data_IF_304195865115
#
_entry.id   IF_304195865115
#
_cell.length_a   1.000
_cell.length_b   1.000
_cell.length_c   1.000
_cell.angle_alpha   90.00
_cell.angle_beta   90.00
_cell.angle_gamma   90.00
#
_symmetry.space_group_name_H-M   'P 1'
#
loop_
_entity.id
_entity.type
_entity.pdbx_description
1 polymer ?
#
# COMPACT_ATOMS: atom_id res chain seq x y z
N UNK A 1 -2.82 16.98 21.14
CA UNK A 1 -4.12 16.50 21.43
C UNK A 1 -5.62 16.88 21.15
N UNK A 2 -5.99 17.74 21.42
CA UNK A 2 -7.32 18.37 21.46
C UNK A 2 -7.36 18.63 19.89
N UNK A 3 -7.13 18.44 18.75
CA UNK A 3 -6.86 19.23 17.44
C UNK A 3 -7.65 17.55 16.44
N UNK A 4 -6.76 16.32 16.54
CA UNK A 4 -7.25 15.14 16.22
C UNK A 4 -8.99 14.77 16.73
N UNK A 5 -9.16 15.06 18.49
CA UNK A 5 -11.18 15.01 18.38
C UNK A 5 -11.65 15.71 17.02
N UNK A 6 -11.74 16.51 16.47
CA UNK A 6 -12.45 17.15 15.27
C UNK A 6 -12.20 16.55 13.96
N UNK A 7 -11.25 15.30 13.91
CA UNK A 7 -11.65 14.67 12.99
C UNK A 7 -12.02 13.52 12.72
N UNK A 8 -13.62 13.72 12.12
CA UNK A 8 -14.55 12.62 12.32
C UNK A 8 -14.31 11.47 11.68
N UNK A 9 -14.47 9.82 11.91
CA UNK A 9 -14.20 8.97 11.04
C UNK A 9 -15.25 8.80 10.00
N UNK A 10 -15.93 9.87 9.59
CA UNK A 10 -16.98 10.12 8.93
C UNK A 10 -16.52 10.84 7.75
N UNK A 11 -16.45 10.61 6.39
CA UNK A 11 -16.96 11.89 6.06
C UNK A 11 -18.33 12.28 6.28
N UNK A 12 -18.19 13.72 6.93
CA UNK A 12 -19.22 14.31 7.06
C UNK A 12 -20.13 14.49 5.83
N UNK A 13 -21.30 14.73 6.03
CA UNK A 13 -21.95 14.55 4.65
C UNK A 13 -22.09 15.62 3.85
N UNK A 14 -20.87 16.15 4.13
CA UNK A 14 -20.09 17.30 2.54
C UNK A 14 -19.48 16.65 2.36
N UNK A 15 -18.59 15.34 3.03
CA UNK A 15 -17.76 14.74 1.43
C UNK A 15 -17.93 14.23 0.17
N UNK A 16 -19.07 13.94 0.32
CA UNK A 16 -19.82 13.31 -0.96
C UNK A 16 -19.86 14.41 -2.14
N UNK A 17 -20.16 15.45 -1.66
CA UNK A 17 -20.21 16.67 -2.01
C UNK A 17 -18.89 17.12 -2.58
N UNK A 18 -17.65 17.21 -1.66
CA UNK A 18 -16.38 17.45 -1.47
C UNK A 18 -15.75 16.77 -2.71
N UNK A 19 -16.16 15.74 -2.60
CA UNK A 19 -15.36 14.31 -3.77
C UNK A 19 -16.07 14.77 -5.51
N UNK A 20 -17.82 15.14 -5.43
CA UNK A 20 -18.18 15.22 -6.64
C UNK A 20 -17.22 16.80 -7.26
N UNK A 21 -17.40 17.87 -6.65
CA UNK A 21 -16.34 19.09 -6.75
C UNK A 21 -15.72 18.70 -7.45
N UNK A 22 -14.73 17.93 -6.28
CA UNK A 22 -12.95 17.07 -6.98
C UNK A 22 -13.13 16.40 -8.45
N UNK A 23 -13.83 15.81 -8.55
CA UNK A 23 -14.14 15.05 -9.76
C UNK A 23 -14.63 16.13 -11.25
N UNK A 24 -15.23 16.95 -10.58
CA UNK A 24 -16.16 18.12 -11.79
C UNK A 24 -14.52 18.25 -12.54
N UNK A 25 -13.88 19.46 -11.28
CA UNK A 25 -12.48 19.94 -11.24
C UNK A 25 -11.56 19.08 -11.83
N UNK A 26 -11.35 18.00 -11.44
CA UNK A 26 -10.55 16.61 -12.11
C UNK A 26 -10.42 16.28 -13.31
N UNK A 27 -11.74 16.71 -13.98
CA UNK A 27 -12.20 15.96 -15.00
C UNK A 27 -11.69 16.49 -16.36
N UNK A 28 -11.51 15.85 -16.97
CA UNK A 28 -10.59 15.97 -18.21
C UNK A 28 -8.61 16.34 -18.16
N UNK A 29 -8.47 16.35 -16.64
CA UNK A 29 -6.83 16.53 -16.21
C UNK A 29 -6.36 15.42 -16.52
N UNK A 30 -5.14 14.98 -17.07
CA UNK A 30 -4.39 13.99 -17.07
C UNK A 30 -3.35 14.43 -16.35
N UNK A 31 -2.63 13.30 -15.76
CA UNK A 31 -1.28 13.15 -15.36
C UNK A 31 -0.13 13.08 -16.15
N UNK A 32 1.30 13.79 -16.06
CA UNK A 32 1.93 13.83 -17.19
C UNK A 32 2.55 12.16 -17.50
N UNK A 33 2.46 12.09 -18.54
CA UNK A 33 2.73 10.99 -19.15
C UNK A 33 3.65 9.98 -19.05
N UNK A 34 3.62 8.31 -18.24
CA UNK A 34 4.47 7.98 -17.61
C UNK A 34 5.37 7.41 -19.34
N UNK A 35 6.83 7.46 -19.14
CA UNK A 35 8.02 6.99 -19.94
C UNK A 35 9.02 6.71 -19.20
N UNK A 36 9.54 5.74 -20.22
CA UNK A 36 10.86 5.28 -19.39
C UNK A 36 12.05 6.40 -19.21
N UNK A 37 11.92 6.40 -18.12
CA UNK A 37 13.68 7.44 -17.29
C UNK A 37 14.34 6.51 -16.93
N UNK A 38 15.84 7.42 -16.64
CA UNK A 38 16.61 6.69 -15.64
C UNK A 38 17.55 8.07 -14.85
N UNK A 39 17.57 7.49 -13.22
CA UNK A 39 18.30 8.52 -12.41
C UNK A 39 19.47 7.69 -12.15
N UNK A 40 20.34 8.51 -11.24
CA UNK A 40 21.76 7.82 -10.90
C UNK A 40 21.63 6.69 -10.27
N UNK A 41 20.77 6.80 -9.14
CA UNK A 41 20.02 5.31 -8.17
C UNK A 41 19.14 5.11 -8.69
N UNK A 42 18.02 5.14 -9.74
CA UNK A 42 17.02 4.22 -10.19
C UNK A 42 16.43 4.56 -11.80
N UNK A 43 15.85 3.58 -11.86
CA UNK A 43 15.21 4.23 -13.46
C UNK A 43 13.58 3.49 -13.17
N UNK A 44 12.59 4.00 -14.20
CA UNK A 44 11.27 3.87 -14.39
C UNK A 44 11.34 3.22 -15.77
N UNK A 45 10.67 2.42 -15.96
CA UNK A 45 10.22 1.40 -16.92
C UNK A 45 8.84 1.05 -17.43
N UNK A 46 7.95 0.69 -17.94
CA UNK A 46 7.25 0.16 -18.34
C UNK A 46 6.93 -0.99 -18.71
N UNK A 47 5.94 -1.90 -18.24
CA UNK A 47 5.69 -3.31 -18.40
C UNK A 47 3.92 -3.10 -18.75
N UNK A 48 3.91 -3.23 -19.83
CA UNK A 48 2.54 -3.42 -20.24
C UNK A 48 1.04 -2.49 -19.83
N UNK A 49 1.94 -0.85 -19.85
CA UNK A 49 1.97 0.17 -19.69
C UNK A 49 1.46 0.21 -18.45
N UNK A 50 2.21 -0.73 -17.58
CA UNK A 50 2.21 -0.64 -15.58
C UNK A 50 3.69 0.05 -15.54
N UNK A 51 4.08 1.26 -14.66
CA UNK A 51 5.08 1.52 -14.62
C UNK A 51 5.67 1.62 -13.23
N UNK A 52 6.51 0.74 -13.74
CA UNK A 52 8.03 0.15 -12.73
C UNK A 52 8.87 0.61 -11.92
N UNK A 53 9.12 1.27 -11.07
CA UNK A 53 9.94 2.44 -10.63
C UNK A 53 10.68 1.41 -10.10
N UNK A 54 12.18 1.69 -9.72
CA UNK A 54 13.54 0.57 -9.16
C UNK A 54 14.18 1.97 -8.43
N UNK A 55 14.38 2.09 -7.25
CA UNK A 55 15.61 2.42 -6.29
C UNK A 55 16.17 2.04 -5.77
N UNK A 56 17.63 2.26 -5.91
CA UNK A 56 18.32 1.58 -4.91
C UNK A 56 19.22 2.48 -4.30
N UNK A 57 20.55 2.07 -3.18
CA UNK A 57 21.28 2.79 -2.10
C UNK A 57 20.83 3.21 -1.32
N UNK A 58 21.04 3.98 -0.70
CA UNK A 58 21.33 5.04 0.88
C UNK A 58 19.94 5.58 0.69
N UNK A 59 19.13 5.29 2.23
CA UNK A 59 17.84 6.45 1.81
C UNK A 59 17.90 7.67 1.09
N UNK A 60 18.77 8.05 1.46
CA UNK A 60 18.66 9.64 0.62
C UNK A 60 19.31 9.67 -0.96
N UNK A 61 19.40 8.76 -1.37
CA UNK A 61 20.04 8.07 -2.84
C UNK A 61 18.67 7.52 -3.35
N UNK A 62 18.00 6.76 -2.97
CA UNK A 62 16.95 6.58 -2.64
C UNK A 62 15.73 7.49 -2.86
N UNK A 63 15.72 8.31 -2.29
CA UNK A 63 14.58 9.15 -1.98
C UNK A 63 14.46 9.82 -3.29
N UNK A 64 15.70 10.73 -3.66
CA UNK A 64 16.34 11.73 -4.85
C UNK A 64 15.86 10.93 -5.80
N UNK A 65 16.37 10.16 -6.41
CA UNK A 65 16.26 9.36 -7.12
C UNK A 65 14.35 8.71 -7.95
N UNK A 66 13.69 8.39 -6.74
CA UNK A 66 12.36 8.18 -6.98
C UNK A 66 11.64 10.26 -7.36
N UNK A 67 12.70 10.70 -6.60
CA UNK A 67 12.22 12.65 -6.94
C UNK A 67 12.38 13.06 -8.28
N UNK A 68 13.38 12.25 -8.99
CA UNK A 68 13.88 12.51 -10.64
C UNK A 68 13.04 11.87 -11.40
N UNK A 69 12.75 11.00 -10.93
CA UNK A 69 11.98 10.07 -11.63
C UNK A 69 10.59 10.30 -11.76
N UNK A 70 10.20 10.34 -10.83
CA UNK A 70 8.53 10.58 -10.83
C UNK A 70 7.64 12.18 -10.03
N UNK A 71 9.07 13.09 -9.93
CA UNK A 71 8.36 14.40 -9.41
C UNK A 71 7.43 14.92 -10.42
N UNK A 72 7.21 15.11 -11.48
CA UNK A 72 6.16 15.56 -12.32
C UNK A 72 4.49 15.40 -11.69
N UNK A 73 4.53 13.94 -12.08
CA UNK A 73 3.78 13.25 -11.53
C UNK A 73 2.95 13.47 -9.90
N UNK A 74 4.04 13.80 -8.75
CA UNK A 74 3.78 13.95 -7.92
C UNK A 74 3.62 15.21 -7.53
N UNK A 75 4.10 16.22 -8.22
CA UNK A 75 3.39 17.50 -7.88
C UNK A 75 2.00 17.90 -8.42
N UNK A 76 1.62 17.05 -9.68
CA UNK A 76 0.64 17.42 -10.13
C UNK A 76 -0.86 16.68 -9.48
N UNK A 77 -0.08 15.39 -8.50
CA UNK A 77 -1.18 14.57 -7.91
C UNK A 77 -0.99 15.04 -6.61
N UNK A 78 -0.05 15.76 -5.82
CA UNK A 78 -0.12 16.63 -4.47
C UNK A 78 -1.05 17.49 -4.82
N UNK A 79 -1.03 18.71 -5.90
CA UNK A 79 -2.17 19.94 -5.91
C UNK A 79 -3.48 19.47 -6.67
N UNK A 80 -3.90 18.33 -7.28
CA UNK A 80 -5.15 17.85 -7.14
C UNK A 80 -5.78 16.86 -6.76
N UNK A 81 -4.71 16.42 -5.76
CA UNK A 81 -5.47 15.27 -4.68
C UNK A 81 -5.33 15.96 -3.49
N UNK A 82 -3.85 16.02 -3.04
CA UNK A 82 -3.67 16.24 -1.36
C UNK A 82 -5.21 17.79 -0.91
N UNK A 83 -4.51 18.50 -1.66
CA UNK A 83 -5.43 19.95 -1.59
C UNK A 83 -6.77 19.54 -1.22
N UNK A 84 -7.53 18.48 -2.00
CA UNK A 84 -8.91 18.59 -2.12
C UNK A 84 -9.31 17.77 -0.61
N UNK A 85 -8.29 17.15 -0.20
CA UNK A 85 -8.77 15.84 1.13
C UNK A 85 -8.47 17.15 2.51
N UNK A 86 -7.69 17.30 2.07
CA UNK A 86 -6.59 18.58 3.22
C UNK A 86 -7.26 19.66 3.19
N UNK A 87 -8.66 20.25 3.49
CA UNK A 87 -8.97 21.75 3.12
C UNK A 87 -8.13 22.65 3.81
N UNK A 88 -7.16 22.06 4.98
CA UNK A 88 -6.13 22.90 5.88
C UNK A 88 -4.97 21.89 6.16
N UNK A 89 -3.86 22.20 4.51
CA UNK A 89 -3.16 22.07 4.13
C UNK A 89 -2.08 22.15 5.23
N UNK A 90 -2.06 23.42 5.88
CA UNK A 90 -0.89 24.26 6.86
C UNK A 90 -1.32 23.19 8.42
N UNK A 91 -2.68 22.77 8.69
CA UNK A 91 -2.98 22.35 10.08
C UNK A 91 -2.38 20.77 9.66
N UNK A 92 -2.62 19.65 8.61
CA UNK A 92 -1.92 18.82 8.28
C UNK A 92 -0.68 18.38 8.00
N UNK A 93 0.28 19.87 7.86
CA UNK A 93 1.33 19.76 8.11
C UNK A 93 2.07 19.57 9.56
N UNK A 94 1.50 20.51 10.02
CA UNK A 94 1.50 20.79 12.00
C UNK A 94 1.45 19.03 12.39
N UNK A 95 0.23 18.63 12.03
CA UNK A 95 0.08 17.03 12.20
C UNK A 95 1.41 16.15 12.30
N UNK A 96 1.42 16.07 10.96
CA UNK A 96 2.90 15.60 10.11
C UNK A 96 3.87 15.64 10.88
N UNK A 97 4.34 17.08 10.79
CA UNK A 97 5.84 17.42 11.91
C UNK A 97 5.25 17.09 13.64
N UNK A 98 4.08 16.74 14.40
CA UNK A 98 4.13 16.04 15.57
C UNK A 98 4.54 14.63 15.49
N UNK A 99 4.22 13.68 14.36
CA UNK A 99 4.19 12.57 13.66
C UNK A 99 5.97 12.20 13.81
N UNK A 100 6.36 13.65 12.85
CA UNK A 100 8.19 13.10 12.49
C UNK A 100 9.33 12.99 13.52
N UNK A 101 9.25 13.08 14.75
CA UNK A 101 10.00 12.34 16.01
C UNK A 101 9.87 10.81 16.25
N UNK A 102 8.80 10.30 15.63
CA UNK A 102 8.23 8.94 15.34
C UNK A 102 9.15 8.09 14.34
N UNK A 103 9.41 8.94 12.84
CA UNK A 103 9.97 8.23 11.72
C UNK A 103 11.71 7.96 12.28
N UNK A 104 12.11 6.75 12.07
CA UNK A 104 13.10 6.10 12.12
C UNK A 104 14.01 7.53 11.27
N UNK A 105 15.60 7.61 11.27
CA UNK A 105 16.37 8.09 10.59
C UNK A 105 16.63 8.20 9.16
N UNK A 106 16.56 6.73 8.74
CA UNK A 106 16.44 6.49 7.74
C UNK A 106 15.07 6.97 6.52
N UNK A 107 14.09 7.11 7.05
CA UNK A 107 12.85 7.78 6.38
C UNK A 107 12.69 9.21 5.77
N UNK A 108 13.50 10.07 7.06
CA UNK A 108 13.63 11.49 7.83
C UNK A 108 14.52 11.57 6.00
N UNK A 109 15.94 11.25 5.47
CA UNK A 109 15.98 11.46 5.00
C UNK A 109 16.18 11.08 3.95
N UNK A 110 15.26 9.79 3.68
CA UNK A 110 14.88 9.70 2.30
C UNK A 110 13.47 10.54 1.67
N UNK A 111 13.35 11.24 2.53
CA UNK A 111 11.61 12.24 2.37
C UNK A 111 12.24 13.90 2.15
N UNK A 112 13.37 13.47 3.11
CA UNK A 112 14.52 14.95 2.01
C UNK A 112 15.24 14.59 0.88
N UNK A 113 15.81 14.09 0.45
CA UNK A 113 16.27 13.24 -0.99
C UNK A 113 15.00 13.23 -1.79
N UNK A 114 14.11 12.79 -1.71
CA UNK A 114 12.68 13.24 -2.60
C UNK A 114 12.39 14.88 -2.41
N UNK A 115 12.10 15.23 -1.18
CA UNK A 115 11.25 16.49 -1.07
C UNK A 115 11.84 17.52 -2.03
N UNK A 116 13.47 17.25 -1.91
CA UNK A 116 14.37 18.12 -2.88
C UNK A 116 14.32 18.41 -4.32
N UNK A 117 14.94 16.06 -4.73
CA UNK A 117 14.74 16.20 -6.10
C UNK A 117 12.88 16.51 -6.63
N UNK A 118 12.27 16.09 -6.23
CA UNK A 118 10.74 16.32 -6.43
C UNK A 118 9.61 17.55 -6.54
N UNK A 119 10.97 18.31 -6.14
CA UNK A 119 10.74 19.86 -6.04
C UNK A 119 9.57 20.71 -5.12
N UNK A 120 8.75 19.39 -4.11
CA UNK A 120 7.72 19.46 -3.05
C UNK A 120 8.51 20.32 -1.82
N UNK A 121 9.75 20.09 -1.64
CA UNK A 121 9.87 20.64 -0.25
C UNK A 121 10.31 19.55 0.61
N UNK A 122 10.72 19.35 1.30
CA UNK A 122 10.42 18.02 2.98
C UNK A 122 8.88 18.33 3.70
N UNK A 123 8.52 19.13 4.23
CA UNK A 123 7.30 19.56 4.89
C UNK A 123 6.39 18.44 3.98
N UNK A 124 6.30 19.43 2.71
CA UNK A 124 4.88 18.59 1.50
C UNK A 124 5.37 16.73 1.54
N UNK A 125 6.60 16.86 1.28
CA UNK A 125 6.95 14.95 1.25
C UNK A 125 6.31 14.52 2.51
N UNK A 126 6.83 14.73 3.96
CA UNK A 126 6.59 14.58 4.66
C UNK A 126 4.69 14.66 5.13
N UNK A 127 3.84 15.11 4.95
CA UNK A 127 2.69 15.09 4.61
C UNK A 127 2.29 14.48 3.81
N UNK A 128 2.65 13.89 3.23
CA UNK A 128 2.13 13.03 2.13
C UNK A 128 2.66 11.38 2.83
N UNK A 129 3.39 11.02 3.88
CA UNK A 129 3.61 10.24 4.32
C UNK A 129 2.40 9.71 5.02
N UNK A 130 2.74 11.17 6.29
CA UNK A 130 1.28 10.56 7.22
C UNK A 130 -0.06 10.99 6.42
N UNK A 131 -0.48 11.00 5.05
CA UNK A 131 -1.71 11.59 4.79
C UNK A 131 -2.81 10.44 5.02
N UNK A 132 -2.36 9.28 4.83
CA UNK A 132 -3.49 8.00 5.37
C UNK A 132 -3.53 8.35 7.17
N UNK A 133 -2.74 8.63 8.05
CA UNK A 133 -2.98 8.50 9.21
C UNK A 133 -3.55 9.39 9.85
N UNK A 134 -3.92 10.86 8.70
CA UNK A 134 -4.78 11.38 9.16
C UNK A 134 -5.87 11.54 8.44
N UNK A 135 -5.93 11.24 7.25
CA UNK A 135 -7.16 11.40 6.67
C UNK A 135 -7.29 9.94 6.52
N UNK A 136 -8.27 9.06 6.58
CA UNK A 136 -8.52 7.73 6.60
C UNK A 136 -9.61 7.55 5.23
N UNK A 137 -8.94 7.33 4.03
CA UNK A 137 -9.85 7.48 2.75
C UNK A 137 -9.60 6.01 1.97
N UNK A 138 -9.31 5.06 2.99
CA UNK A 138 -8.80 3.38 2.18
C UNK A 138 -9.72 2.44 3.12
N UNK A 139 -10.80 2.03 1.54
CA UNK A 139 -11.69 0.79 2.04
C UNK A 139 -10.45 -0.46 1.24
N UNK A 140 -11.04 -1.50 1.43
CA UNK A 140 -9.83 -2.66 1.06
C UNK A 140 -11.05 -4.09 1.07
N UNK A 141 -10.64 -5.17 0.35
CA UNK A 141 -11.04 -6.88 0.84
C UNK A 141 -9.76 -7.59 0.25
N UNK A 142 -9.50 -8.61 0.83
CA UNK A 142 -7.73 -9.42 0.61
C UNK A 142 -8.49 -10.77 0.74
N UNK A 143 -8.07 -11.93 0.35
CA UNK A 143 -8.57 -13.38 0.83
C UNK A 143 -6.68 -13.87 0.62
N UNK A 144 -6.44 -15.01 1.19
CA UNK A 144 -5.38 -16.04 1.04
C UNK A 144 -5.60 -17.11 1.20
N UNK A 145 -5.13 -17.73 0.38
CA UNK A 145 -5.58 -19.42 0.39
C UNK A 145 -4.18 -19.94 -0.26
N UNK A 146 -4.40 -21.36 0.01
CA UNK A 146 -3.05 -22.24 0.66
C UNK A 146 -3.02 -23.49 0.59
N UNK A 147 -2.42 -24.58 -0.03
CA UNK A 147 -2.59 -26.08 0.30
C UNK A 147 -4.17 -26.45 -0.21
N UNK A 148 -4.44 -27.37 0.81
CA UNK A 148 -5.95 -28.01 0.35
C UNK A 148 -7.29 -26.80 -0.12
N UNK A 149 -6.73 -25.45 -0.15
CA UNK A 149 -7.82 -24.68 -0.38
C UNK A 149 -7.11 -24.41 -2.16
N UNK A 150 -6.30 -24.42 -2.50
CA UNK A 150 -5.65 -24.16 -4.01
C UNK A 150 -5.92 -25.00 -4.96
N UNK A 151 -5.58 -24.72 -6.40
CA UNK A 151 -5.49 -26.08 -7.54
C UNK A 151 -4.17 -26.92 -7.18
N UNK A 152 -3.37 -25.56 -6.87
CA UNK A 152 -1.86 -26.33 -7.30
C UNK A 152 -1.42 -26.42 -5.75
N UNK A 153 -2.02 -26.06 -5.31
CA UNK A 153 -1.34 -26.13 -3.38
C UNK A 153 -0.51 -25.04 -3.03
N UNK A 154 -0.05 -24.16 -3.75
CA UNK A 154 0.28 -22.90 -4.01
C UNK A 154 -0.39 -21.81 -3.13
N UNK A 155 0.63 -20.67 -2.35
CA UNK A 155 0.16 -19.81 -1.81
C UNK A 155 -0.39 -18.32 -3.02
N UNK A 156 -1.81 -17.94 -2.51
CA UNK A 156 -1.96 -17.07 -3.06
C UNK A 156 -3.08 -15.63 -2.24
N UNK A 157 -2.47 -14.88 -2.42
CA UNK A 157 -2.77 -13.33 -1.91
C UNK A 157 -3.62 -12.45 -2.45
N UNK A 158 -5.02 -12.38 -2.37
CA UNK A 158 -5.52 -11.60 -3.60
C UNK A 158 -6.19 -10.33 -2.50
N UNK A 159 -5.61 -8.93 -3.22
CA UNK A 159 -6.60 -7.91 -2.70
C UNK A 159 -7.08 -6.59 -3.45
N UNK A 160 -8.34 -6.17 -3.25
CA UNK A 160 -8.43 -4.89 -3.81
C UNK A 160 -8.02 -4.04 -2.85
N UNK A 161 -7.71 -2.75 -3.84
CA UNK A 161 -7.72 -1.31 -2.95
C UNK A 161 -9.27 -0.40 -3.64
N UNK A 162 -9.98 0.16 -2.93
CA UNK A 162 -11.14 0.73 -2.84
C UNK A 162 -10.74 2.32 -2.50
N UNK A 163 -10.26 3.25 -3.47
CA UNK A 163 -9.92 4.43 -3.09
C UNK A 163 -10.35 5.55 -3.80
N UNK A 164 -10.81 7.03 -3.54
CA UNK A 164 -11.23 7.83 -4.04
C UNK A 164 -10.62 8.46 -5.03
N UNK A 165 -10.80 7.79 -6.22
CA UNK A 165 -9.72 8.27 -7.21
C UNK A 165 -10.04 9.30 -7.52
N UNK A 166 -11.02 10.35 -7.44
CA UNK A 166 -10.97 12.15 -7.76
C UNK A 166 -11.17 12.28 -9.19
N UNK A 167 -10.83 10.94 -10.30
CA UNK A 167 -10.35 11.65 -11.60
C UNK A 167 -8.92 11.55 -12.13
N UNK A 168 -8.49 11.16 -11.05
CA UNK A 168 -6.74 11.21 -11.57
C UNK A 168 -6.13 10.17 -10.69
N UNK A 169 -6.43 9.72 -9.20
CA UNK A 169 -5.46 9.13 -8.64
C UNK A 169 -5.09 7.68 -9.36
N UNK A 170 -6.41 6.43 -10.08
CA UNK A 170 -6.20 5.73 -10.90
C UNK A 170 -4.99 5.43 -11.77
N UNK A 171 -4.90 6.52 -12.52
CA UNK A 171 -3.86 7.03 -13.64
C UNK A 171 -1.98 6.79 -12.76
N UNK A 172 -2.32 7.07 -11.72
CA UNK A 172 -1.23 7.37 -10.90
C UNK A 172 -0.83 6.54 -10.25
N UNK A 173 -0.86 4.89 -9.92
CA UNK A 173 -0.56 3.96 -9.38
C UNK A 173 0.21 3.10 -10.30
N UNK A 174 1.24 3.05 -9.39
CA UNK A 174 2.95 2.39 -10.22
C UNK A 174 3.69 1.25 -8.88
N UNK A 175 3.62 0.62 -9.84
CA UNK A 175 5.02 -0.47 -8.66
C UNK A 175 6.14 0.07 -8.97
N UNK A 176 6.46 -0.20 -7.34
CA UNK A 176 7.87 0.37 -6.67
C UNK A 176 8.92 -0.94 -6.62
N UNK A 177 10.09 -0.55 -6.92
CA UNK A 177 11.34 -1.88 -6.23
C UNK A 177 11.88 -0.90 -5.75
N UNK A 178 12.29 -1.19 -4.76
CA UNK A 178 13.19 -0.62 -3.58
C UNK A 178 14.42 -1.56 -3.13
N UNK A 179 15.50 -1.51 -3.88
CA UNK A 179 16.65 -1.97 -3.23
C UNK A 179 17.97 -1.01 -2.25
N UNK A 180 17.33 -1.07 -0.83
CA UNK A 180 18.30 -0.49 0.20
C UNK A 180 19.71 -1.31 0.44
N UNK A 181 20.50 -0.39 0.51
CA UNK A 181 21.88 -0.97 1.13
C UNK A 181 21.70 -1.59 2.33
N UNK A 182 22.85 -2.95 2.43
CA UNK A 182 22.39 -3.93 3.48
C UNK A 182 20.72 -3.72 4.30
N UNK A 183 19.91 -3.93 3.36
CA UNK A 183 18.69 -4.79 3.64
C UNK A 183 18.11 -5.29 2.40
N UNK A 184 16.64 -6.10 2.87
CA UNK A 184 15.92 -6.81 1.76
C UNK A 184 15.34 -5.77 0.27
N UNK A 185 15.83 -6.73 -0.27
CA UNK A 185 14.72 -6.05 -1.68
C UNK A 185 12.96 -6.18 -1.16
N UNK A 186 12.26 -4.85 -1.87
CA UNK A 186 11.04 -5.17 -2.10
C UNK A 186 10.41 -4.42 -2.77
N UNK A 187 9.51 -5.03 -3.21
CA UNK A 187 8.29 -4.26 -3.99
C UNK A 187 6.70 -3.92 -3.71
N UNK A 188 6.29 -3.35 -3.92
CA UNK A 188 5.05 -2.69 -3.69
C UNK A 188 4.25 -2.08 -4.82
N UNK A 189 3.37 -1.78 -4.39
CA UNK A 189 1.87 -1.41 -5.13
C UNK A 189 1.68 0.30 -4.38
N UNK A 190 2.30 1.71 -4.99
CA UNK A 190 2.30 3.10 -4.63
C UNK A 190 1.71 3.85 -5.65
N UNK A 191 1.54 5.08 -5.62
CA UNK A 191 1.69 6.15 -5.75
C UNK A 191 3.05 7.28 -5.88
N UNK A 192 3.39 8.05 -7.13
CA UNK A 192 4.05 9.35 -6.51
C UNK A 192 4.08 10.22 -5.59
N UNK A 193 4.95 10.15 -5.01
CA UNK A 193 5.25 11.05 -3.70
C UNK A 193 4.77 10.41 -2.34
N UNK A 194 4.20 9.26 -2.69
CA UNK A 194 4.10 8.14 -1.41
C UNK A 194 5.05 6.99 -1.15
N UNK A 195 5.75 7.34 -0.06
CA UNK A 195 7.09 6.35 -0.25
C UNK A 195 6.84 5.18 0.98
N UNK A 196 5.57 4.96 1.76
CA UNK A 196 4.86 4.10 2.24
C UNK A 196 4.12 3.48 1.15
N UNK A 197 4.22 1.67 1.75
CA UNK A 197 3.31 0.83 0.87
C UNK A 197 2.22 0.03 1.52
N UNK A 198 1.29 0.26 0.99
CA UNK A 198 -0.39 -0.28 1.52
C UNK A 198 -0.17 -2.29 1.18
N UNK A 199 0.59 -2.70 0.32
CA UNK A 199 0.66 -3.81 -0.67
C UNK A 199 1.90 -3.90 -1.04
N UNK A 200 2.86 -5.53 -0.91
CA UNK A 200 3.97 -5.64 -1.20
C UNK A 200 4.41 -6.85 -0.75
N UNK A 201 6.02 -7.14 -1.19
CA UNK A 201 6.29 -8.26 -1.43
C UNK A 201 7.68 -8.51 -1.53
N UNK A 202 8.38 -9.12 -0.42
CA UNK A 202 9.99 -9.10 -0.55
C UNK A 202 10.99 -10.24 -1.34
N UNK A 203 12.28 -10.40 -1.52
CA UNK A 203 12.51 -11.19 -2.09
C UNK A 203 12.99 -12.63 -1.66
N UNK A 204 12.34 -12.42 -0.35
CA UNK A 204 12.18 -13.47 0.68
C UNK A 204 10.89 -14.68 0.12
N UNK A 205 10.18 -13.95 0.00
CA UNK A 205 8.48 -14.07 -0.57
C UNK A 205 7.53 -13.93 1.02
N UNK A 206 7.81 -12.81 1.77
CA UNK A 206 7.12 -12.09 2.07
C UNK A 206 6.26 -11.68 1.36
N UNK A 207 5.13 -11.58 1.48
CA UNK A 207 3.64 -10.65 1.13
C UNK A 207 2.72 -10.14 1.97
N UNK A 208 2.56 -8.65 1.91
CA UNK A 208 1.47 -8.48 2.98
C UNK A 208 0.60 -7.41 2.28
N UNK A 209 -0.96 -7.14 3.03
CA UNK A 209 -1.78 -6.67 2.38
C UNK A 209 -2.63 -5.59 3.62
N UNK A 210 -2.69 -4.69 3.90
CA UNK A 210 -3.37 -3.92 4.56
C UNK A 210 -5.27 -3.54 4.36
N UNK A 211 -5.95 -3.43 5.28
CA UNK A 211 -7.28 -3.17 5.15
C UNK A 211 -7.03 -1.93 6.20
N UNK A 212 -7.32 -0.58 6.05
CA UNK A 212 -7.63 0.46 7.04
C UNK A 212 -9.03 -0.38 7.94
N UNK A 213 -8.85 0.20 9.16
CA UNK A 213 -10.02 -0.28 9.97
C UNK A 213 -10.38 1.42 10.77
N UNK A 214 -11.63 1.35 10.56
CA UNK A 214 -12.33 2.92 11.46
C UNK A 214 -12.36 2.79 12.87
N UNK A 215 -11.66 3.03 13.48
CA UNK A 215 -11.62 2.87 15.08
C UNK A 215 -12.50 3.71 15.89
N UNK A 216 -13.03 3.42 16.97
CA UNK A 216 -13.22 4.36 17.93
C UNK A 216 -12.48 5.40 17.88
N UNK A 217 -12.63 6.88 17.87
CA UNK A 217 -12.17 8.20 18.08
C UNK A 217 -11.00 8.08 19.38
N UNK A 218 -10.88 7.27 20.47
CA UNK A 218 -10.32 7.46 21.95
C UNK A 218 -9.21 6.26 21.33
N UNK A 219 -9.16 5.20 20.07
CA UNK A 219 -8.35 4.48 20.17
C UNK A 219 -6.90 4.80 18.98
N UNK A 220 -7.02 6.14 18.69
CA UNK A 220 -5.64 6.74 17.82
C UNK A 220 -5.50 7.84 18.37
N UNK A 221 -4.32 7.88 17.96
CA UNK A 221 -3.42 9.39 18.47
C UNK A 221 -2.04 8.90 17.66
N UNK A 222 -1.53 10.43 17.60
CA UNK A 222 -0.28 10.47 16.36
C UNK A 222 1.36 10.12 17.59
N UNK A 223 0.89 9.25 18.76
CA UNK A 223 2.39 8.73 19.37
C UNK A 223 3.25 7.98 18.18
N UNK A 224 2.35 7.35 17.22
CA UNK A 224 3.32 6.09 17.01
C UNK A 224 3.82 6.32 15.21
N UNK A 225 4.16 5.46 14.91
CA UNK A 225 4.54 5.96 13.39
C UNK A 225 3.72 5.57 12.42
N UNK A 226 3.81 6.13 11.40
CA UNK A 226 2.77 5.87 9.80
C UNK A 226 2.88 5.01 9.59
N UNK A 227 1.59 4.18 9.64
CA UNK A 227 1.26 2.64 9.38
C UNK A 227 2.19 2.38 8.01
N UNK A 228 2.28 2.73 6.46
CA UNK A 228 2.23 2.65 5.87
C UNK A 228 4.26 2.62 5.50
N UNK A 229 4.56 3.05 6.43
CA UNK A 229 6.04 3.09 6.80
C UNK A 229 6.46 2.28 7.44
N UNK A 230 5.49 1.78 8.65
CA UNK A 230 5.41 0.55 9.00
C UNK A 230 5.33 -0.44 8.37
N UNK A 231 4.51 -0.79 7.55
CA UNK A 231 4.84 -2.23 6.70
C UNK A 231 5.58 -2.32 5.16
N UNK A 232 6.28 -0.96 5.19
CA UNK A 232 7.23 -1.15 4.51
C UNK A 232 8.74 -1.78 4.89
N UNK A 233 8.67 -1.43 6.69
CA UNK A 233 10.12 -1.84 7.35
C UNK A 233 9.62 -3.54 7.37
N UNK A 234 8.28 -3.89 7.65
CA UNK A 234 8.07 -5.34 8.15
C UNK A 234 8.36 -6.03 6.58
N UNK A 235 8.20 -5.83 5.42
CA UNK A 235 9.03 -5.97 4.37
C UNK A 235 10.87 -6.03 3.87
N UNK A 236 11.54 -5.26 4.68
CA UNK A 236 12.56 -4.86 4.81
C UNK A 236 13.27 -5.81 5.59
N UNK A 237 12.67 -5.88 7.01
CA UNK A 237 13.30 -6.30 8.32
C UNK A 237 12.96 -7.89 8.23
N UNK A 238 12.04 -7.79 7.84
CA UNK A 238 11.01 -9.21 8.14
C UNK A 238 11.21 -10.26 6.77
N UNK A 239 11.67 -11.97 7.13
CA UNK A 239 11.71 -12.54 5.42
C UNK A 239 10.15 -13.74 5.66
N UNK A 240 9.93 -13.76 7.11
CA UNK A 240 8.45 -14.86 6.78
C UNK A 240 7.36 -14.11 7.87
N UNK A 241 6.06 -14.82 7.90
CA UNK A 241 4.92 -14.44 8.40
C UNK A 241 5.64 -14.55 9.78
N UNK A 242 6.41 -15.01 10.48
CA UNK A 242 6.19 -15.22 11.43
C UNK A 242 7.01 -14.31 12.73
N UNK A 243 8.13 -13.79 11.62
CA UNK A 243 9.27 -12.57 12.14
C UNK A 243 7.83 -11.22 11.73
N UNK A 244 7.20 -11.14 11.13
CA UNK A 244 6.45 -10.18 10.53
C UNK A 244 5.40 -10.31 11.42
N UNK A 245 4.98 -10.97 12.05
CA UNK A 245 4.03 -11.22 13.66
C UNK A 245 4.17 -10.65 14.52
N UNK A 246 5.33 -10.96 14.61
CA UNK A 246 6.33 -10.28 16.25
C UNK A 246 6.85 -8.98 15.86
N UNK A 247 7.35 -8.41 14.67
CA UNK A 247 7.67 -7.05 14.30
C UNK A 247 6.38 -5.92 14.86
N UNK A 248 5.19 -6.87 14.31
CA UNK A 248 4.13 -6.25 14.44
C UNK A 248 3.43 -5.92 15.60
N UNK A 249 3.44 -7.00 16.72
CA UNK A 249 3.29 -6.98 18.20
C UNK A 249 3.80 -6.30 18.95
N UNK A 250 5.17 -5.24 18.55
CA UNK A 250 6.09 -4.81 19.38
C UNK A 250 5.86 -3.05 18.89
N UNK A 251 5.41 -2.93 18.18
CA UNK A 251 5.42 -1.71 17.51
C UNK A 251 3.83 -0.39 17.82
N UNK A 252 3.76 0.86 18.21
CA UNK A 252 3.01 2.01 18.68
C UNK A 252 2.67 2.27 16.98
N UNK A 253 1.60 1.95 16.85
CA UNK A 253 0.43 2.54 15.50
C UNK A 253 -0.03 3.72 15.54
N UNK A 254 -0.26 4.84 15.14
CA UNK A 254 -1.13 6.06 14.83
C UNK A 254 -2.41 5.27 14.50
N UNK A 255 -2.77 4.59 13.63
CA UNK A 255 -4.25 4.08 12.72
C UNK A 255 -4.58 2.52 12.93
N UNK A 256 -5.55 2.38 13.47
CA UNK A 256 -5.88 1.02 13.29
C UNK A 256 -6.33 0.50 12.31
N UNK A 257 -5.82 -0.70 11.89
CA UNK A 257 -5.44 -1.55 10.82
C UNK A 257 -5.63 -3.03 10.60
N UNK A 258 -6.37 -3.54 9.72
CA UNK A 258 -5.90 -5.28 9.83
C UNK A 258 -4.61 -5.46 8.48
N UNK A 259 -3.96 -6.53 8.65
CA UNK A 259 -2.84 -6.56 8.17
C UNK A 259 -3.14 -8.21 7.14
N UNK A 260 -3.10 -8.38 6.50
CA UNK A 260 -2.73 -9.79 5.92
C UNK A 260 -1.51 -10.58 5.43
N UNK A 261 -0.87 -11.32 5.89
CA UNK A 261 0.29 -11.94 5.68
C UNK A 261 0.27 -12.57 4.75
N UNK A 262 1.23 -13.25 4.22
CA UNK A 262 1.41 -14.65 3.06
C UNK A 262 2.97 -14.86 2.81
N UNK A 263 3.51 -15.73 2.99
CA UNK A 263 4.80 -16.26 2.78
C UNK A 263 5.19 -17.24 1.77
N UNK A 264 6.05 -17.55 1.38
CA UNK A 264 6.70 -18.79 0.20
C UNK A 264 6.70 -20.35 0.48
N UNK A 265 6.54 -19.85 2.37
CA UNK A 265 6.22 -21.01 3.25
C UNK A 265 4.94 -21.52 3.39
N UNK A 266 3.80 -20.85 2.59
CA UNK A 266 2.43 -21.60 2.94
C UNK A 266 2.02 -20.92 4.45
N UNK A 267 3.02 -20.35 5.08
CA UNK A 267 2.19 -19.59 6.31
C UNK A 267 0.90 -18.29 5.95
N UNK A 268 0.15 -18.27 6.39
CA UNK A 268 -1.04 -16.82 6.61
C UNK A 268 -1.25 -16.59 7.79
N UNK A 269 -1.34 -15.04 7.76
CA UNK A 269 -1.95 -15.12 9.01
C UNK A 269 -2.62 -13.49 9.36
N UNK A 270 -3.66 -13.46 9.70
CA UNK A 270 -4.39 -11.84 9.75
C UNK A 270 -4.14 -11.36 11.00
N UNK A 271 -3.53 -10.20 11.16
CA UNK A 271 -3.36 -9.56 12.20
C UNK A 271 -3.75 -8.02 12.31
N UNK A 272 -4.47 -7.67 13.26
CA UNK A 272 -5.84 -6.87 13.92
C UNK A 272 -5.41 -5.85 14.63
N UNK A 273 -4.63 -4.99 13.60
CA UNK A 273 -3.59 -4.05 14.40
C UNK A 273 -4.85 -3.01 15.60
N UNK A 274 -4.77 -3.11 16.55
CA UNK A 274 -5.65 -2.08 17.77
C UNK A 274 -4.29 -1.57 18.14
N UNK A 275 -4.78 -0.23 18.61
CA UNK A 275 -3.97 0.62 19.39
C UNK A 275 -2.72 -0.23 20.27
N UNK A 276 -3.79 -0.83 21.35
CA UNK A 276 -2.88 -1.52 22.42
C UNK A 276 -3.06 -2.85 22.40
N UNK A 277 -3.06 -3.40 21.34
CA UNK A 277 -2.74 -4.94 20.85
C UNK A 277 -3.10 -5.62 19.64
N UNK A 278 -1.75 -6.34 18.98
CA UNK A 278 -2.49 -7.14 17.81
C UNK A 278 -2.97 -8.64 18.55
N UNK A 279 -4.04 -8.53 17.15
CA UNK A 279 -4.54 -9.99 17.46
C UNK A 279 -4.15 -9.82 16.23
N UNK A 280 -3.65 -12.16 16.25
CA UNK A 280 -3.28 -12.69 15.51
C UNK A 280 -4.62 -14.20 15.06
N UNK A 281 -4.79 -14.10 13.82
CA UNK A 281 -5.14 -15.40 13.51
C UNK A 281 -4.54 -15.76 12.53
N UNK A 282 -3.86 -17.34 12.50
CA UNK A 282 -3.14 -17.81 11.25
C UNK A 282 -3.92 -18.85 11.18
N UNK A 283 -3.50 -19.07 9.33
CA UNK A 283 -4.07 -20.45 8.68
C UNK A 283 -3.28 -21.40 8.99
N UNK A 284 -4.29 -22.69 9.04
CA UNK A 284 -4.11 -23.90 9.51
C UNK A 284 -3.88 -24.72 8.41
N UNK A 285 -3.27 -25.85 8.24
CA UNK A 285 -4.09 -26.83 7.04
C UNK A 285 -6.01 -27.66 7.52
N UNK A 286 -6.80 -27.33 8.30
CA UNK A 286 -7.87 -27.38 8.43
C UNK A 286 -8.61 -25.91 8.24
N UNK A 287 -7.77 -25.08 8.23
CA UNK A 287 -8.04 -23.29 7.98
C UNK A 287 -7.64 -22.66 6.98
N UNK A 288 -6.93 -23.21 5.87
CA UNK A 288 -5.99 -22.97 4.71
C UNK A 288 -6.47 -21.74 3.90
N UNK A 289 -7.41 -21.14 4.51
CA UNK A 289 -7.89 -19.92 3.51
C UNK A 289 -8.47 -18.63 4.94
N UNK A 290 -7.56 -17.71 4.94
CA UNK A 290 -8.17 -16.45 5.50
C UNK A 290 -8.80 -15.34 4.63
N UNK A 291 -9.97 -14.53 5.04
CA UNK A 291 -10.30 -13.75 4.46
C UNK A 291 -10.95 -12.27 5.20
N UNK A 292 -10.33 -10.63 5.19
CA UNK A 292 -10.53 -9.84 5.29
C UNK A 292 -10.60 -8.23 5.00
N UNK A 293 -11.39 -7.56 5.63
CA UNK A 293 -11.92 -6.22 4.97
C UNK A 293 -11.67 -4.59 6.32
N UNK A 294 -12.64 -4.11 6.24
CA UNK A 294 -12.05 -2.83 6.80
C UNK A 294 -12.76 -2.95 8.06
N UNK A 295 -13.37 -4.09 8.83
CA UNK A 295 -13.51 -3.76 10.44
C UNK A 295 -13.02 -4.70 11.04
N UNK A 296 -12.39 -5.42 12.48
CA UNK A 296 -11.92 -5.93 13.60
C UNK A 296 -13.58 -7.22 13.31
N UNK A 297 -12.86 -8.74 13.49
CA UNK A 297 -13.35 -9.84 13.62
C UNK A 297 -13.65 -10.54 14.70
N UNK A 298 -12.75 -9.65 15.64
CA UNK A 298 -12.61 -10.15 17.27
C UNK A 298 -14.13 -9.49 18.39
N UNK A 299 -14.43 -10.32 18.92
CA UNK A 299 -15.42 -9.68 19.53
C UNK A 299 -14.71 -8.86 20.95
N UNK A 300 -15.50 -7.64 21.30
CA UNK A 300 -15.13 -6.78 22.12
C UNK A 300 -14.29 -5.30 21.49
N UNK A 301 -13.24 -5.57 19.96
CA UNK A 301 -12.88 -4.69 19.23
C UNK A 301 -14.07 -3.71 18.38
N UNK A 302 -14.52 -2.45 18.95
CA UNK A 302 -15.72 -2.11 18.20
C UNK A 302 -14.91 -1.57 17.00
N UNK A 303 -15.45 -1.43 15.95
CA UNK A 303 -14.98 -1.18 15.08
C UNK A 303 -16.32 -0.10 13.74
N UNK A 304 -16.51 0.69 13.08
CA UNK A 304 -17.51 0.81 12.56
C UNK A 304 -17.40 0.01 10.97
N UNK A 305 -18.39 -0.94 10.87
CA UNK A 305 -18.30 -1.48 9.78
C UNK A 305 -19.57 -0.72 8.92
N UNK A 306 -18.97 0.01 7.90
CA UNK A 306 -20.02 1.11 7.03
C UNK A 306 -20.95 -0.25 6.51
N UNK A 307 -22.23 0.39 6.38
CA UNK A 307 -23.04 -0.30 6.04
C UNK A 307 -23.22 0.03 4.26
N UNK A 308 -22.90 1.21 4.19
CA UNK A 308 -23.47 1.83 2.50
C UNK A 308 -22.02 1.07 1.63
N UNK A 309 -20.85 0.95 2.17
CA UNK A 309 -19.98 0.13 0.92
C UNK A 309 -19.47 -1.30 1.84
N UNK A 310 -20.68 -1.60 2.87
CA UNK A 310 -20.58 -3.12 3.68
C UNK A 310 -19.55 -4.15 3.56
N UNK A 311 -18.74 -3.32 4.46
CA UNK A 311 -17.39 -4.01 4.80
C UNK A 311 -17.65 -5.64 5.13
N UNK A 312 -18.86 -5.53 5.93
CA UNK A 312 -19.68 -6.82 6.63
C UNK A 312 -20.35 -7.78 5.00
N UNK A 313 -20.62 -6.90 3.96
CA UNK A 313 -20.96 -7.72 2.41
C UNK A 313 -20.21 -8.37 2.30
N UNK A 314 -18.93 -7.70 1.75
CA UNK A 314 -18.09 -7.78 1.42
C UNK A 314 -17.39 -9.31 1.98
N UNK A 315 -17.30 -9.32 3.09
CA UNK A 315 -16.28 -10.41 4.37
C UNK A 315 -17.41 -11.43 3.85
N UNK A 316 -18.44 -11.34 3.91
CA UNK A 316 -19.55 -12.32 3.30
C UNK A 316 -19.67 -13.04 2.75
N UNK A 317 -19.35 -12.10 1.10
CA UNK A 317 -19.08 -12.82 -0.49
C UNK A 317 -17.50 -13.47 0.53
N UNK A 318 -16.28 -13.35 0.12
CA UNK A 318 -15.39 -13.78 0.72
C UNK A 318 -15.33 -14.70 1.35
N UNK A 319 -15.98 -15.33 2.52
CA UNK A 319 -16.41 -16.08 3.33
C UNK A 319 -17.54 -17.11 2.86
N UNK A 320 -18.38 -16.75 2.21
CA UNK A 320 -18.77 -17.79 1.36
C UNK A 320 -18.14 -18.62 0.10
N UNK A 321 -17.20 -17.82 -0.52
CA UNK A 321 -16.38 -18.41 -1.42
C UNK A 321 -15.50 -19.76 -1.06
N UNK A 322 -14.74 -19.42 0.22
CA UNK A 322 -14.31 -20.53 1.01
C UNK A 322 -14.93 -21.48 1.82
N UNK A 323 -16.19 -20.88 2.26
CA UNK A 323 -17.16 -22.18 2.91
C UNK A 323 -17.48 -22.96 1.72
N UNK A 324 -17.53 -22.61 0.06
CA UNK A 324 -18.15 -23.52 -0.79
C UNK A 324 -17.51 -25.08 -1.20
N UNK A 325 -15.74 -24.75 -0.40
CA UNK A 325 -15.13 -25.86 -0.74
C UNK A 325 -14.40 -25.80 -2.12
N UNK A 326 -14.90 -24.96 -3.17
CA UNK A 326 -14.39 -24.69 -4.28
C UNK A 326 -12.98 -24.16 -4.18
N UNK A 327 -11.75 -25.36 -4.88
CA UNK A 327 -10.90 -24.41 -4.85
C UNK A 327 -9.98 -23.48 -5.48
N UNK A 328 -9.37 -22.58 -5.14
CA UNK A 328 -8.56 -20.95 -5.89
C UNK A 328 -7.70 -21.25 -6.31
N UNK A 329 -7.67 -20.88 -7.81
CA UNK A 329 -6.69 -20.54 -8.64
C UNK A 329 -6.74 -19.50 -8.95
N UNK A 330 -6.02 -18.15 -9.69
CA UNK A 330 -6.04 -17.17 -10.18
C UNK A 330 -6.75 -16.20 -10.87
N UNK A 331 -7.31 -17.14 -11.52
CA UNK A 331 -8.65 -16.83 -12.21
C UNK A 331 -9.84 -16.49 -11.21
N UNK A 332 -9.82 -17.11 -10.24
CA UNK A 332 -11.03 -17.39 -9.57
C UNK A 332 -10.26 -15.87 -8.34
N UNK A 333 -10.03 -16.33 -8.22
CA UNK A 333 -9.45 -14.85 -7.12
C UNK A 333 -10.05 -13.44 -7.73
N UNK A 334 -9.13 -13.07 -9.17
CA UNK A 334 -9.25 -12.11 -10.06
C UNK A 334 -10.86 -12.01 -10.03
N UNK A 335 -11.89 -13.24 -10.41
CA UNK A 335 -13.06 -13.17 -10.12
C UNK A 335 -14.02 -12.65 -9.04
N UNK A 336 -13.05 -12.91 -7.75
CA UNK A 336 -13.68 -12.69 -6.76
C UNK A 336 -13.49 -11.56 -6.01
N UNK A 337 -11.99 -10.65 -6.68
CA UNK A 337 -11.47 -9.68 -6.38
C UNK A 337 -12.91 -8.99 -7.17
N UNK A 338 -12.91 -8.72 -8.35
CA UNK A 338 -14.38 -8.17 -8.81
C UNK A 338 -15.29 -7.89 -8.45
N UNK A 339 -15.80 -9.15 -7.67
CA UNK A 339 -17.18 -9.06 -6.71
C UNK A 339 -17.47 -8.70 -5.58
N UNK A 340 -15.86 -9.05 -5.12
CA UNK A 340 -15.89 -7.25 -3.74
C UNK A 340 -14.93 -6.00 -4.13
N UNK A 341 -14.81 -6.09 -5.30
CA UNK A 341 -14.29 -4.68 -5.27
C UNK A 341 -15.68 -3.57 -5.19
N UNK A 342 -15.39 -2.54 -4.56
CA UNK A 342 -16.55 -1.32 -4.70
C UNK A 342 -16.51 -0.68 -5.98
N UNK A 343 -17.44 -0.88 -7.22
CA UNK A 343 -17.18 -0.06 -8.16
C UNK A 343 -16.62 1.43 -8.96
N UNK A 344 -17.36 2.18 -7.86
CA UNK A 344 -16.71 3.69 -7.67
C UNK A 344 -16.40 4.57 -7.61
N UNK A 345 -15.28 3.28 -6.76
CA UNK A 345 -13.49 3.19 -6.13
C UNK A 345 -12.34 2.58 -6.21
N UNK A 346 -12.79 1.36 -6.84
CA UNK A 346 -11.55 0.45 -6.57
C UNK A 346 -10.73 0.61 -7.58
N UNK A 347 -9.56 1.04 -7.30
CA UNK A 347 -8.60 1.72 -8.51
C UNK A 347 -7.08 0.44 -8.32
N UNK A 348 -6.97 -0.05 -7.87
CA UNK A 348 -6.44 -1.21 -7.70
C UNK A 348 -6.82 -3.01 -7.11
N UNK A 349 -6.24 -3.90 -7.76
CA UNK A 349 -6.57 -5.45 -7.86
C UNK A 349 -5.07 -5.97 -7.43
N UNK A 350 -4.53 -6.84 -6.90
CA UNK A 350 -3.63 -7.22 -7.07
C UNK A 350 -3.60 -9.05 -6.30
N UNK A 351 -2.70 -9.51 -7.41
CA UNK A 351 -2.36 -11.65 -7.06
C UNK A 351 -1.27 -11.05 -6.97
N UNK A 352 -0.95 -11.61 -5.20
CA UNK A 352 0.80 -11.85 -5.03
C UNK A 352 1.10 -13.15 -5.64
N UNK A 353 1.70 -13.93 -5.52
CA UNK A 353 2.34 -15.02 -5.78
C UNK A 353 3.83 -15.87 -4.79
N UNK A 354 3.69 -15.45 -3.47
CA UNK A 354 4.98 -15.89 -2.97
C UNK A 354 5.69 -16.68 -3.24
N UNK A 355 5.52 -18.03 -3.56
CA UNK A 355 6.69 -18.81 -3.77
C UNK A 355 7.46 -18.40 -5.25
N UNK A 356 6.65 -18.03 -6.28
CA UNK A 356 6.90 -17.68 -7.77
C UNK A 356 7.76 -16.12 -7.95
N UNK A 357 7.77 -15.28 -6.32
CA UNK A 357 8.20 -14.14 -6.19
C UNK A 357 7.63 -13.14 -7.41
N UNK A 358 6.46 -13.21 -8.17
CA UNK A 358 5.68 -12.56 -8.93
C UNK A 358 4.51 -12.26 -8.01
N UNK A 359 3.85 -10.94 -9.17
CA UNK A 359 2.54 -10.66 -8.68
C UNK A 359 1.97 -10.04 -10.33
N UNK A 360 0.37 -10.09 -10.32
CA UNK A 360 -0.22 -9.53 -11.39
C UNK A 360 -1.55 -8.37 -10.50
N UNK A 361 -0.93 -7.05 -11.36
CA UNK A 361 -2.08 -5.91 -10.76
C UNK A 361 -2.65 -5.61 -12.36
N UNK A 362 -3.62 -5.23 -11.86
CA UNK A 362 -4.47 -4.24 -12.97
C UNK A 362 -5.11 -3.16 -12.24
N UNK A 363 -4.54 -1.91 -12.50
CA UNK A 363 -4.68 -0.45 -12.22
C UNK A 363 -5.90 0.19 -13.63
N UNK A 364 -6.65 0.79 -12.80
CA UNK A 364 -7.46 1.51 -13.78
C UNK A 364 -8.73 2.67 -13.04
N UNK A 365 -9.12 3.04 -14.30
CA UNK A 365 -10.28 3.55 -13.90
C UNK A 365 -11.40 3.16 -12.83
N UNK A 366 -12.17 3.50 -11.86
CA UNK A 366 -13.10 2.71 -11.16
C UNK A 366 -14.51 2.64 -11.77
N UNK A 367 -14.97 2.98 -12.92
CA UNK A 367 -16.06 2.68 -13.65
C UNK A 367 -15.78 1.57 -14.80
N UNK A 368 -14.09 1.13 -15.20
CA UNK A 368 -13.86 -0.09 -16.06
C UNK A 368 -14.36 -1.35 -15.11
N UNK A 369 -14.97 -2.26 -15.58
CA UNK A 369 -15.84 -3.51 -14.87
C UNK A 369 -14.93 -4.36 -15.18
N UNK A 370 -14.27 -5.04 -16.14
CA UNK A 370 -12.97 -5.52 -16.83
C UNK A 370 -12.15 -4.61 -16.56
N UNK A 371 -10.46 -5.16 -16.22
CA UNK A 371 -9.43 -4.70 -16.20
C UNK A 371 -8.33 -5.44 -16.76
N UNK A 372 -7.39 -5.38 -16.91
CA UNK A 372 -6.44 -6.43 -17.68
C UNK A 372 -5.49 -6.62 -16.66
N UNK A 373 -5.36 -7.56 -16.31
CA UNK A 373 -4.25 -7.85 -15.60
C UNK A 373 -2.60 -7.96 -16.16
N UNK A 374 -1.89 -7.42 -15.20
CA UNK A 374 -0.32 -7.67 -16.36
C UNK A 374 0.36 -8.37 -14.88
N UNK A 375 0.82 -9.37 -15.66
CA UNK A 375 2.87 -9.94 -14.58
C UNK A 375 3.49 -9.02 -14.53
N UNK A 376 3.89 -8.91 -13.24
CA UNK A 376 5.27 -8.13 -12.99
C UNK A 376 5.77 -9.52 -12.40
N UNK A 377 7.00 -9.68 -13.04
CA UNK A 377 7.90 -11.44 -13.12
C UNK A 377 8.75 -10.76 -12.05
N UNK A 378 9.60 -12.11 -11.45
CA UNK A 378 10.51 -11.90 -10.45
C UNK A 378 11.63 -10.93 -10.81
N UNK A 379 12.03 -11.26 -12.16
CA UNK A 379 12.72 -10.44 -12.96
C UNK A 379 12.52 -9.16 -12.92
N UNK A 380 11.76 -8.48 -13.27
CA UNK A 380 11.46 -6.71 -12.78
C UNK A 380 11.32 -6.97 -11.82
N UNK A 381 11.05 -7.52 -10.61
CA UNK A 381 10.78 -7.27 -9.04
C UNK A 381 12.30 -7.08 -8.35
N UNK A 382 12.86 -8.37 -8.54
CA UNK A 382 14.28 -8.49 -8.13
C UNK A 382 15.51 -8.34 -8.25
N UNK A 383 15.43 -7.88 -9.80
CA UNK A 383 16.33 -8.07 -10.97
C UNK A 383 17.86 -7.74 -10.11
N UNK A 384 18.77 -9.09 -10.32
CA UNK A 384 20.40 -8.39 -9.60
C UNK A 384 20.45 -6.96 -10.30
N UNK A 385 21.61 -5.75 -10.05
CA UNK A 385 22.18 -5.48 -10.82
C UNK A 385 23.41 -6.19 -11.86
N UNK A 386 23.33 -5.71 -13.26
CA UNK A 386 23.81 -6.73 -14.03
C UNK A 386 25.54 -6.04 -13.72
N UNK A 387 26.25 -6.81 -13.74
CA UNK A 387 27.93 -6.88 -13.17
C UNK A 387 27.97 -5.46 -14.00
N UNK A 388 28.12 -4.70 -15.35
CA UNK A 388 28.69 -3.92 -15.77
C UNK A 388 28.18 -2.10 -15.06
N UNK A 389 26.78 -2.78 -14.57
CA UNK A 389 26.12 -1.34 -13.51
C UNK A 389 27.07 -1.00 -12.30
N UNK A 390 27.26 -2.11 -11.89
CA UNK A 390 28.38 -2.40 -9.88
C UNK A 390 29.48 -1.81 -10.86
N UNK A 391 30.49 -2.09 -12.09
CA UNK A 391 31.24 -1.60 -12.83
C UNK A 391 31.57 -0.52 -12.73
N UNK A 392 29.90 0.55 -13.44
CA UNK A 392 30.43 1.96 -13.45
C UNK A 392 29.92 2.67 -12.48
N UNK A 393 29.65 2.56 -11.32
CA UNK A 393 29.37 2.80 -10.10
C UNK A 393 30.72 2.65 -8.95
N UNK A 394 31.27 1.54 -9.14
CA UNK A 394 32.62 1.20 -8.67
C UNK A 394 33.70 2.25 -9.29
N UNK A 395 33.98 2.91 -10.82
CA UNK A 395 34.94 3.34 -11.46
C UNK A 395 34.13 4.91 -11.12
N UNK A 396 33.75 5.47 -11.00
CA UNK A 396 32.90 6.69 -10.42
C UNK A 396 32.85 6.75 -9.37
N UNK A 397 33.40 5.97 -8.61
CA UNK A 397 33.91 6.78 -6.57
C UNK A 397 35.35 6.05 -6.47
N UNK A 398 35.73 6.39 -7.35
CA UNK A 398 37.58 6.56 -7.12
C UNK A 398 38.21 8.00 -6.79
N UNK A 399 38.52 8.21 -5.86
CA UNK A 399 38.55 9.90 -5.47
C UNK A 399 39.79 10.68 -6.94
#
# INVERSE_FOLDING_TARGET
>A
MARLRKQLPFPELGVPWKMLKARIANFGQKLPAWRDKRAEHGELRLIDDVPVVHVRGTPQQMGRALGELVGEQTRKLYDRYIHMFAPDVKGDMLLAREMEPRLPAAFKEEIRGFGEASGLGYEQALLGQCFLDIHKVALCSTLVAHDSATTTGEILLGRNLDFPSLSIAHAASMVICYEPEGQRRYSGITWPGFLGLLSGMNEDGLALAMMLVYGHKRSEHLDGQPFPLVFRRVLAECSNVNEAVKFLETRPYCTTTNVMLADKGRHAARVQLHMKKAIVDRSSPEKPALACTNHFLEKGYRSFAFTWFSSTLRLGHLRRAIASGVKFDVDRIKALLQKTAIPAINIQRIVFKPERLEYEVAFGHPTTGKRRYVTIPREALFAQATPSQAAEVALSSRP
#
